data_IF_653878900123
#
_entry.id   IF_653878900123
#
_cell.length_a   1.000
_cell.length_b   1.000
_cell.length_c   1.000
_cell.angle_alpha   90.00
_cell.angle_beta   90.00
_cell.angle_gamma   90.00
#
_symmetry.space_group_name_H-M   'P 1'
#
loop_
_entity.id
_entity.type
_entity.pdbx_description
1 polymer ?
#
# COMPACT_ATOMS: atom_id res chain seq x y z
N UNK A 1 23.01 -20.69 -17.71
CA UNK A 1 22.31 -19.70 -17.51
C UNK A 1 21.16 -19.21 -17.63
N UNK A 2 20.17 -20.66 -18.10
CA UNK A 2 19.15 -19.80 -18.18
C UNK A 2 17.51 -20.08 -17.47
N UNK A 3 18.16 -20.60 -16.55
CA UNK A 3 16.98 -21.21 -15.25
C UNK A 3 16.53 -19.82 -14.24
N UNK A 4 17.48 -19.23 -14.04
CA UNK A 4 17.34 -17.89 -12.88
C UNK A 4 16.30 -17.40 -13.26
N UNK A 5 16.24 -16.87 -14.67
CA UNK A 5 14.61 -15.88 -14.90
C UNK A 5 13.45 -16.90 -14.36
N UNK A 6 13.13 -17.76 -14.39
CA UNK A 6 11.86 -18.42 -14.11
C UNK A 6 11.34 -18.52 -12.62
N UNK A 7 12.53 -18.86 -12.02
CA UNK A 7 12.31 -18.81 -10.45
C UNK A 7 12.11 -17.18 -9.65
N UNK A 8 12.12 -16.52 -10.34
CA UNK A 8 12.16 -14.87 -10.10
C UNK A 8 11.20 -14.06 -10.17
N UNK A 9 10.09 -14.45 -11.66
CA UNK A 9 8.99 -14.02 -11.94
C UNK A 9 8.07 -14.96 -11.12
N UNK A 10 7.92 -16.23 -10.63
CA UNK A 10 6.90 -17.24 -9.37
C UNK A 10 6.37 -16.05 -8.24
N UNK A 11 7.81 -15.65 -7.46
CA UNK A 11 7.63 -15.09 -6.35
C UNK A 11 7.08 -13.90 -6.52
N UNK A 12 6.63 -13.16 -7.19
CA UNK A 12 5.70 -11.89 -7.64
C UNK A 12 4.88 -12.12 -7.51
N UNK A 13 4.20 -13.14 -8.46
CA UNK A 13 2.76 -13.91 -8.66
C UNK A 13 2.54 -14.40 -7.64
N UNK A 14 3.30 -15.34 -6.97
CA UNK A 14 2.66 -15.52 -5.60
C UNK A 14 2.70 -14.62 -4.23
N UNK A 15 3.51 -13.53 -4.36
CA UNK A 15 3.41 -12.56 -3.55
C UNK A 15 1.96 -11.88 -3.81
N UNK A 16 1.28 -11.50 -4.94
CA UNK A 16 0.16 -11.01 -5.33
C UNK A 16 -0.81 -11.45 -4.93
N UNK A 17 -0.76 -13.05 -5.42
CA UNK A 17 -2.02 -13.93 -4.73
C UNK A 17 -1.55 -14.20 -3.76
N UNK A 18 -1.02 -13.93 -2.66
CA UNK A 18 -0.98 -14.32 -0.96
C UNK A 18 -1.43 -13.06 -0.71
N UNK A 19 -0.92 -11.91 -1.34
CA UNK A 19 -2.11 -10.51 -0.61
C UNK A 19 -3.34 -10.62 -0.60
N UNK A 20 -4.15 -11.45 -1.85
CA UNK A 20 -5.85 -11.58 -1.64
C UNK A 20 -5.89 -12.36 -1.21
N UNK A 21 -5.06 -13.52 -0.30
CA UNK A 21 -5.69 -14.35 1.01
C UNK A 21 -5.50 -13.73 2.00
N UNK A 22 -5.46 -12.50 2.08
CA UNK A 22 -5.86 -11.14 3.20
C UNK A 22 -7.36 -10.78 3.23
N UNK A 23 -7.97 -11.99 3.12
CA UNK A 23 -9.65 -12.16 2.81
C UNK A 23 -10.01 -10.34 2.36
N UNK A 24 -9.71 -10.25 0.88
CA UNK A 24 -10.33 -9.01 0.87
C UNK A 24 -12.14 -9.19 0.47
N UNK A 25 -12.63 -10.13 -0.03
CA UNK A 25 -13.81 -10.72 -0.04
C UNK A 25 -14.61 -11.25 0.81
N UNK A 26 -14.46 -11.12 1.86
CA UNK A 26 -15.73 -11.37 2.94
C UNK A 26 -16.50 -9.79 3.90
N UNK A 27 -17.44 -9.91 3.34
CA UNK A 27 -18.63 -9.58 3.79
C UNK A 27 -18.49 -10.04 5.29
N UNK A 28 -18.74 -9.14 6.51
CA UNK A 28 -18.45 -9.66 7.91
C UNK A 28 -19.93 -10.13 7.63
N UNK A 29 -19.95 -11.26 8.18
CA UNK A 29 -21.33 -11.87 8.71
C UNK A 29 -21.68 -11.32 10.26
N UNK A 30 -23.16 -11.22 10.18
CA UNK A 30 -23.41 -10.27 10.97
C UNK A 30 -22.84 -9.85 12.22
N UNK A 31 -22.66 -8.63 12.24
CA UNK A 31 -21.30 -8.10 13.91
C UNK A 31 -21.33 -9.51 14.48
N UNK A 32 -20.41 -9.74 15.33
CA UNK A 32 -19.98 -10.30 16.81
C UNK A 32 -20.30 -8.88 17.40
N UNK A 33 -20.90 -9.25 18.65
CA UNK A 33 -21.14 -7.66 19.44
C UNK A 33 -19.30 -7.52 20.18
N UNK A 34 -19.56 -6.60 19.86
CA UNK A 34 -17.89 -5.25 20.22
C UNK A 34 -17.46 -6.31 21.11
N UNK A 35 -16.76 -6.83 20.51
CA UNK A 35 -15.69 -8.02 21.26
C UNK A 35 -14.56 -6.43 22.58
N UNK A 36 -14.87 -7.64 23.55
CA UNK A 36 -14.31 -6.28 24.77
C UNK A 36 -12.56 -5.94 24.17
N UNK A 37 -12.25 -4.80 24.51
CA UNK A 37 -10.75 -4.13 23.58
C UNK A 37 -9.80 -5.21 24.29
N UNK A 38 -8.81 -6.29 23.29
CA UNK A 38 -8.34 -6.90 23.83
C UNK A 38 -6.87 -5.97 23.75
N UNK A 39 -6.50 -5.48 25.10
CA UNK A 39 -5.82 -5.19 25.36
C UNK A 39 -3.90 -5.40 25.19
N UNK A 40 -3.92 -5.75 23.53
CA UNK A 40 -2.87 -5.92 23.28
C UNK A 40 -2.21 -4.49 23.38
N UNK A 41 -0.59 -4.22 24.01
CA UNK A 41 -0.16 -3.56 23.40
C UNK A 41 0.08 -3.42 21.85
N UNK A 42 0.69 -1.77 21.89
CA UNK A 42 0.86 -1.60 20.02
C UNK A 42 2.23 -2.61 19.28
N UNK A 43 2.87 -3.02 19.90
CA UNK A 43 4.24 -3.76 19.60
C UNK A 43 3.59 -5.08 19.49
N UNK A 44 2.68 -5.61 20.42
CA UNK A 44 1.84 -7.14 20.20
C UNK A 44 0.97 -7.36 18.73
N UNK A 45 0.34 -6.03 18.86
CA UNK A 45 -0.43 -6.23 17.57
C UNK A 45 0.00 -6.09 16.30
N UNK A 46 1.04 -4.78 16.53
CA UNK A 46 1.97 -5.15 14.87
C UNK A 46 3.07 -6.34 14.57
N UNK A 47 3.61 -7.11 16.06
CA UNK A 47 3.95 -8.44 15.52
C UNK A 47 2.62 -9.14 15.15
N UNK A 48 1.92 -9.35 15.45
CA UNK A 48 0.38 -9.62 15.33
C UNK A 48 0.06 -9.88 13.68
N UNK A 49 0.15 -9.12 13.05
CA UNK A 49 -0.49 -7.95 12.00
C UNK A 49 0.64 -8.55 10.92
N UNK A 50 2.04 -8.29 11.18
CA UNK A 50 3.45 -8.84 10.21
C UNK A 50 3.18 -10.44 10.47
N UNK A 51 3.16 -11.35 11.84
CA UNK A 51 2.38 -13.09 11.70
C UNK A 51 1.65 -13.11 10.28
N UNK A 52 0.23 -12.71 10.48
CA UNK A 52 -0.51 -12.60 9.52
C UNK A 52 -0.59 -12.13 8.03
N UNK A 53 0.38 -11.47 7.98
CA UNK A 53 0.89 -10.90 6.77
C UNK A 53 1.94 -11.88 5.61
N UNK A 54 2.71 -12.09 6.55
CA UNK A 54 3.76 -13.35 6.26
C UNK A 54 3.63 -14.61 6.00
N UNK A 55 2.37 -14.76 6.49
CA UNK A 55 1.99 -16.13 6.73
C UNK A 55 0.24 -16.36 6.01
N UNK A 56 0.28 -14.79 5.51
CA UNK A 56 -1.24 -15.60 4.05
C UNK A 56 -0.86 -15.60 3.43
N UNK A 57 0.20 -16.14 2.31
CA UNK A 57 0.68 -16.81 1.46
C UNK A 57 0.20 -18.24 1.43
N UNK A 58 0.10 -19.09 2.73
CA UNK A 58 0.31 -20.43 2.66
C UNK A 58 -1.04 -20.64 3.15
N UNK A 59 -2.19 -20.12 3.37
CA UNK A 59 -2.93 -19.86 3.55
C UNK A 59 -4.42 -19.69 2.84
N UNK A 60 -4.16 -19.44 1.49
CA UNK A 60 -4.73 -19.10 0.43
C UNK A 60 -5.84 -20.69 0.04
N UNK A 61 -7.00 -19.65 -0.12
CA UNK A 61 -8.35 -20.70 -0.87
C UNK A 61 -8.46 -20.49 -2.01
N UNK A 62 -9.57 -20.77 -2.53
CA UNK A 62 -10.38 -20.98 -4.11
C UNK A 62 -11.19 -19.39 -4.53
N UNK A 63 -11.56 -18.95 -3.50
CA UNK A 63 -12.29 -17.50 -3.41
C UNK A 63 -11.23 -16.41 -3.55
N UNK A 64 -9.95 -16.40 -2.68
CA UNK A 64 -8.87 -15.81 -2.92
C UNK A 64 -8.03 -15.91 -3.72
N UNK A 65 -8.20 -17.15 -4.85
CA UNK A 65 -7.34 -17.13 -6.39
C UNK A 65 -8.45 -16.09 -7.04
N UNK A 66 -10.02 -16.70 -6.95
CA UNK A 66 -10.54 -15.69 -8.16
C UNK A 66 -10.23 -14.45 -7.59
N UNK A 67 -9.69 -13.33 -6.63
CA UNK A 67 -8.77 -12.41 -6.61
C UNK A 67 -8.05 -12.05 -7.16
N UNK A 68 -6.78 -12.96 -6.32
CA UNK A 68 -5.70 -13.16 -6.67
C UNK A 68 -4.80 -13.41 -8.25
N UNK A 69 -5.40 -13.88 -8.57
CA UNK A 69 -5.24 -14.11 -10.13
C UNK A 69 -5.49 -12.88 -11.12
N UNK A 70 -6.41 -12.26 -11.07
CA UNK A 70 -6.37 -11.36 -11.96
C UNK A 70 -5.34 -10.43 -11.86
N UNK A 71 -5.39 -9.78 -10.23
CA UNK A 71 -4.40 -9.05 -9.95
C UNK A 71 -2.92 -9.30 -10.22
N UNK A 72 -2.48 -10.53 -10.43
CA UNK A 72 -1.30 -10.89 -11.08
C UNK A 72 -1.23 -10.61 -12.41
N UNK A 73 -2.79 -11.03 -13.33
CA UNK A 73 -2.19 -10.96 -14.58
C UNK A 73 -2.13 -9.36 -14.80
N UNK A 74 -2.75 -8.53 -14.45
CA UNK A 74 -3.11 -7.19 -14.68
C UNK A 74 -1.54 -5.99 -14.26
N UNK A 75 -1.15 -6.60 -12.87
CA UNK A 75 0.38 -6.38 -12.22
C UNK A 75 1.27 -6.92 -13.66
N UNK A 76 1.44 -7.93 -13.89
CA UNK A 76 2.25 -8.55 -15.34
C UNK A 76 1.93 -7.70 -16.34
N UNK A 77 0.55 -7.53 -16.81
CA UNK A 77 0.70 -6.53 -18.16
C UNK A 77 0.93 -5.30 -18.07
N UNK A 78 0.94 -4.43 -16.32
CA UNK A 78 1.41 -3.30 -16.23
C UNK A 78 2.88 -3.35 -15.90
N UNK A 79 3.39 -4.04 -15.29
CA UNK A 79 5.36 -4.20 -15.51
C UNK A 79 5.60 -4.62 -17.58
N UNK A 80 4.60 -5.33 -17.93
CA UNK A 80 5.26 -5.70 -19.50
C UNK A 80 5.10 -4.03 -20.47
N UNK A 81 4.17 -3.27 -19.54
CA UNK A 81 4.04 -1.95 -20.13
C UNK A 81 4.60 -0.54 -19.49
N UNK A 82 5.14 -1.11 -18.65
CA UNK A 82 5.96 0.42 -17.98
C UNK A 82 7.12 1.32 -18.76
N UNK A 83 7.60 0.65 -19.69
CA UNK A 83 8.59 1.17 -20.05
C UNK A 83 7.81 2.53 -21.27
N UNK A 84 6.83 1.64 -21.52
CA UNK A 84 5.69 2.84 -22.95
C UNK A 84 5.50 3.46 -22.18
N UNK A 85 4.58 3.29 -21.15
CA UNK A 85 3.99 4.25 -20.27
C UNK A 85 5.25 5.28 -19.88
N UNK A 86 5.51 4.74 -19.10
CA UNK A 86 7.54 5.91 -18.69
C UNK A 86 7.49 7.02 -20.22
N UNK A 87 7.59 6.00 -21.60
CA UNK A 87 8.06 7.30 -22.38
C UNK A 87 7.03 8.18 -22.85
N UNK A 88 5.63 7.54 -22.94
CA UNK A 88 4.72 8.71 -22.97
C UNK A 88 4.78 9.73 -22.11
N UNK A 89 4.96 9.77 -20.76
CA UNK A 89 5.40 10.71 -19.50
C UNK A 89 5.97 11.52 -20.26
N UNK A 90 7.63 10.93 -21.27
CA UNK A 90 8.43 11.84 -21.34
C UNK A 90 8.50 12.54 -22.22
N UNK A 91 7.42 12.08 -23.35
CA UNK A 91 7.23 13.34 -24.41
C UNK A 91 5.84 14.21 -24.14
N UNK A 92 4.85 13.30 -23.24
CA UNK A 92 3.97 14.89 -23.12
C UNK A 92 4.52 16.01 -21.74
N UNK A 93 5.23 15.31 -21.09
CA UNK A 93 6.03 16.57 -20.33
C UNK A 93 5.66 16.34 -18.91
N UNK A 94 6.58 16.14 -17.96
CA UNK A 94 6.45 16.00 -16.75
C UNK A 94 6.27 17.25 -15.67
N UNK A 95 5.55 17.49 -14.65
CA UNK A 95 5.31 18.30 -13.84
C UNK A 95 6.33 18.20 -12.52
N UNK A 96 7.55 18.04 -12.53
CA UNK A 96 8.06 18.58 -11.92
C UNK A 96 8.27 19.01 -10.09
N UNK A 97 7.79 20.06 -10.86
CA UNK A 97 7.19 21.05 -9.32
C UNK A 97 5.96 20.80 -9.00
N UNK A 98 5.17 20.23 -9.27
CA UNK A 98 3.85 19.85 -8.73
C UNK A 98 3.89 18.06 -8.31
N UNK A 99 4.82 17.90 -8.76
CA UNK A 99 5.17 16.15 -8.36
C UNK A 99 6.17 16.02 -7.13
N UNK A 100 6.23 17.22 -7.14
CA UNK A 100 7.89 17.62 -6.01
C UNK A 100 7.30 18.11 -4.75
N UNK A 101 6.06 18.77 -4.73
CA UNK A 101 5.17 19.31 -3.86
C UNK A 101 3.81 18.17 -2.92
N UNK A 102 3.41 17.49 -4.03
CA UNK A 102 2.53 16.84 -3.90
C UNK A 102 3.52 15.03 -3.51
N UNK A 103 4.59 14.90 -3.68
CA UNK A 103 5.32 14.08 -3.22
C UNK A 103 5.75 14.32 -1.83
N UNK A 104 5.74 15.53 -1.31
CA UNK A 104 6.49 15.47 -0.18
C UNK A 104 5.02 15.19 1.19
N UNK A 105 3.73 15.57 0.45
CA UNK A 105 2.20 14.76 1.49
C UNK A 105 2.43 13.40 0.93
N UNK A 106 3.08 12.57 0.11
CA UNK A 106 2.92 11.11 0.34
C UNK A 106 4.41 10.60 1.10
N UNK A 107 5.46 11.34 1.87
CA UNK A 107 6.55 11.20 2.30
C UNK A 107 6.14 10.06 3.58
N UNK A 108 6.66 9.59 4.50
CA UNK A 108 6.40 8.50 5.37
C UNK A 108 6.31 10.14 6.37
N UNK A 109 7.05 10.85 6.33
CA UNK A 109 6.80 12.23 7.31
C UNK A 109 5.36 12.73 7.73
N UNK A 110 4.79 12.95 6.63
CA UNK A 110 3.84 13.97 6.10
C UNK A 110 2.60 12.59 6.50
N UNK A 111 2.57 11.80 5.93
CA UNK A 111 1.62 10.66 6.36
C UNK A 111 1.62 10.05 7.81
N UNK A 112 2.96 10.10 7.91
CA UNK A 112 3.04 10.68 9.83
C UNK A 112 2.42 11.46 10.54
N UNK A 113 2.55 12.66 10.19
CA UNK A 113 2.01 13.54 10.43
C UNK A 113 0.26 13.76 9.85
N UNK A 114 -0.27 13.32 9.63
CA UNK A 114 -1.76 13.15 9.25
C UNK A 114 -2.04 11.98 10.40
N UNK A 115 -1.29 10.78 10.77
CA UNK A 115 -1.54 9.81 11.45
C UNK A 115 -1.60 11.02 13.15
N UNK A 116 -0.44 11.23 13.03
CA UNK A 116 -0.45 12.02 14.45
C UNK A 116 -1.17 13.35 14.60
N UNK A 117 -1.51 13.85 14.00
CA UNK A 117 -2.46 15.07 13.95
C UNK A 117 -4.15 14.21 14.53
N UNK A 118 -3.90 13.69 13.35
CA UNK A 118 -5.83 12.84 14.51
C UNK A 118 -5.16 12.37 15.90
N UNK A 119 -4.33 11.94 16.13
CA UNK A 119 -4.50 11.76 16.83
C UNK A 119 -3.90 12.25 18.21
N UNK A 120 -3.65 13.40 18.10
CA UNK A 120 -3.13 14.41 19.15
C UNK A 120 -4.60 15.23 18.95
N UNK A 121 -5.27 15.84 17.43
CA UNK A 121 -6.94 16.85 17.95
C UNK A 121 -7.75 15.75 18.65
N UNK A 122 -7.95 14.39 18.37
CA UNK A 122 -8.50 13.21 18.85
C UNK A 122 -8.51 13.43 20.50
N UNK A 123 -6.73 13.05 20.96
CA UNK A 123 -6.49 13.01 22.49
C UNK A 123 -7.00 15.10 23.11
N UNK A 124 -6.92 15.57 22.16
CA UNK A 124 -7.21 17.35 22.68
C UNK A 124 -8.32 17.58 22.82
N UNK A 125 -9.33 17.22 21.95
CA UNK A 125 -10.67 17.73 21.96
C UNK A 125 -11.40 16.17 22.61
N UNK A 126 -10.96 14.99 23.41
CA UNK A 126 -11.70 13.87 23.78
C UNK A 126 -12.45 13.43 23.23
N UNK A 127 -12.16 13.43 21.45
CA UNK A 127 -12.63 12.38 20.41
C UNK A 127 -11.87 10.97 20.23
N UNK A 128 -12.66 10.11 20.68
CA UNK A 128 -11.69 9.14 20.79
C UNK A 128 -12.12 8.62 19.48
N UNK A 129 -13.23 8.75 18.81
CA UNK A 129 -12.62 7.69 17.21
C UNK A 129 -11.34 8.60 16.51
N UNK A 130 -11.79 10.17 16.68
CA UNK A 130 -10.49 10.52 15.80
C UNK A 130 -9.05 10.18 16.68
N UNK A 131 -8.92 9.66 17.80
CA UNK A 131 -7.48 9.40 18.21
C UNK A 131 -7.27 7.80 17.99
N UNK A 132 -8.38 7.43 17.82
CA UNK A 132 -8.54 5.92 17.05
C UNK A 132 -7.86 5.54 15.72
N UNK A 133 -8.35 6.63 15.09
CA UNK A 133 -8.31 6.65 13.75
C UNK A 133 -6.39 6.92 13.82
N UNK A 134 -6.39 7.73 14.07
CA UNK A 134 -4.37 7.92 14.41
C UNK A 134 -3.66 6.78 14.90
N UNK A 135 -4.35 6.32 15.78
CA UNK A 135 -3.51 4.79 16.19
C UNK A 135 -3.79 4.00 15.26
N UNK A 136 -4.68 3.70 14.49
CA UNK A 136 -4.52 2.77 13.41
C UNK A 136 -3.98 2.84 12.25
N UNK A 137 -4.36 3.94 12.24
CA UNK A 137 -3.33 4.66 10.58
C UNK A 137 -2.03 4.68 10.60
N UNK A 138 -1.38 5.05 12.22
CA UNK A 138 0.50 4.97 12.29
C UNK A 138 0.30 2.97 12.58
N UNK A 139 -0.48 2.54 13.03
CA UNK A 139 -0.43 1.36 12.86
C UNK A 139 -0.14 0.46 11.60
N UNK A 140 -1.19 0.60 10.69
CA UNK A 140 -1.21 0.78 9.36
C UNK A 140 -0.13 0.95 8.13
N UNK A 141 0.27 2.12 8.48
CA UNK A 141 1.62 2.65 8.12
C UNK A 141 3.20 1.90 8.32
N UNK A 142 3.09 1.69 9.57
CA UNK A 142 4.10 0.92 10.30
C UNK A 142 4.36 -0.55 9.29
N UNK A 143 3.29 -1.37 9.56
CA UNK A 143 3.07 -2.82 8.68
C UNK A 143 3.44 -2.51 7.29
N UNK A 144 2.73 -1.66 6.87
CA UNK A 144 2.84 -1.34 5.17
C UNK A 144 4.50 -0.92 5.33
N UNK A 145 5.28 0.51 5.45
CA UNK A 145 6.81 -0.03 5.83
C UNK A 145 7.42 -1.06 5.80
N UNK A 146 6.93 -2.09 6.67
CA UNK A 146 7.76 -3.25 6.79
C UNK A 146 7.64 -4.19 5.59
N UNK A 147 6.94 -4.18 4.93
CA UNK A 147 6.59 -5.14 3.99
C UNK A 147 6.63 -4.35 2.50
N UNK A 148 6.61 -2.98 2.53
CA UNK A 148 6.97 -1.95 1.24
C UNK A 148 8.78 -2.31 1.40
N UNK A 149 9.32 -2.38 2.49
CA UNK A 149 10.37 -2.12 2.68
C UNK A 149 11.16 -3.70 2.11
N UNK A 150 10.82 -4.53 2.86
CA UNK A 150 11.27 -6.00 2.52
C UNK A 150 11.03 -6.40 0.86
N UNK A 151 10.40 -5.61 0.86
CA UNK A 151 10.07 -6.04 -1.25
C UNK A 151 11.07 -5.08 -2.25
N UNK A 152 11.23 -3.96 -1.31
CA UNK A 152 11.97 -3.16 -2.21
C UNK A 152 13.49 -3.92 -2.05
N UNK A 153 13.69 -4.39 -0.79
CA UNK A 153 15.36 -4.97 -0.87
C UNK A 153 15.26 -6.75 -1.28
N UNK A 154 14.69 -7.15 -1.81
CA UNK A 154 13.79 -8.47 -2.49
C UNK A 154 13.78 -8.36 -4.00
N UNK A 155 13.43 -7.47 -4.55
CA UNK A 155 13.19 -7.08 -6.04
C UNK A 155 13.95 -5.88 -6.64
N UNK A 156 14.35 -5.10 -6.20
CA UNK A 156 15.83 -4.46 -5.96
C UNK A 156 15.81 -3.25 -7.50
N UNK A 157 14.67 -3.21 -7.79
CA UNK A 157 13.78 -2.64 -9.34
C UNK A 157 14.93 -1.29 -10.01
N UNK A 158 15.07 -1.11 -10.75
CA UNK A 158 15.64 0.18 -10.87
C UNK A 158 14.62 1.35 -11.17
N UNK A 159 14.49 2.46 -11.18
CA UNK A 159 13.76 3.40 -11.45
C UNK A 159 13.73 3.80 -12.45
N UNK A 160 12.70 4.58 -13.07
CA UNK A 160 12.23 5.42 -14.62
C UNK A 160 13.65 6.37 -14.60
N UNK A 161 14.19 6.97 -13.57
CA UNK A 161 15.00 8.20 -14.27
C UNK A 161 16.36 7.68 -14.48
N UNK A 162 17.04 6.25 -14.24
CA UNK A 162 18.11 6.00 -14.39
C UNK A 162 18.49 5.34 -16.13
N UNK A 163 19.33 5.27 -16.21
CA UNK A 163 19.82 5.16 -17.63
C UNK A 163 18.95 3.87 -18.13
N UNK A 164 19.75 2.49 -16.95
CA UNK A 164 19.16 1.02 -17.75
C UNK A 164 17.58 1.07 -16.53
N UNK A 165 16.99 1.77 -17.46
CA UNK A 165 15.13 2.02 -16.49
C UNK A 165 14.47 -0.14 -16.45
N UNK A 166 14.22 0.10 -14.96
CA UNK A 166 13.00 -0.97 -14.99
C UNK A 166 13.37 -2.16 -15.10
N UNK A 167 14.71 -3.08 -14.84
CA UNK A 167 15.12 -4.37 -14.80
C UNK A 167 15.12 -4.21 -13.11
N UNK A 168 14.61 -5.38 -12.86
CA UNK A 168 14.11 -5.86 -11.66
C UNK A 168 15.97 -6.38 -11.38
N UNK A 169 16.28 -6.63 -9.65
CA UNK A 169 17.24 -7.41 -9.32
C UNK A 169 18.58 -6.35 -9.45
N UNK A 170 18.64 -5.58 -9.86
CA UNK A 170 19.19 -4.55 -10.70
C UNK A 170 20.37 -3.24 -9.87
N UNK A 171 19.93 -3.94 -7.90
CA UNK A 171 20.34 -2.59 -7.05
C UNK A 171 19.79 -1.47 -6.91
N UNK A 172 17.94 -0.96 -7.58
CA UNK A 172 17.49 -0.25 -7.40
C UNK A 172 16.36 -0.42 -5.98
N UNK A 173 15.54 0.78 -6.16
CA UNK A 173 14.69 0.11 -5.02
C UNK A 173 12.90 1.00 -4.93
N UNK A 174 12.76 0.62 -6.74
CA UNK A 174 11.50 1.36 -7.55
C UNK A 174 10.28 0.39 -6.75
N UNK A 175 10.64 -1.00 -6.84
CA UNK A 175 9.15 -1.77 -6.62
C UNK A 175 8.92 -2.31 -5.29
N UNK A 176 8.01 -1.98 -4.57
CA UNK A 176 6.50 -1.43 -4.60
C UNK A 176 7.06 0.44 -4.50
N UNK A 177 6.14 1.13 -4.80
CA UNK A 177 6.10 2.60 -4.08
C UNK A 177 5.64 2.80 -2.81
N UNK A 178 6.67 2.90 -1.66
CA UNK A 178 6.50 2.95 -0.87
C UNK A 178 5.25 4.59 -0.09
N UNK A 179 5.50 5.31 -1.06
CA UNK A 179 4.75 6.88 -0.86
C UNK A 179 2.85 6.28 -1.49
N UNK A 180 3.01 5.15 -2.43
CA UNK A 180 1.55 4.76 -2.92
C UNK A 180 1.50 3.64 -1.77
N UNK A 181 1.98 2.98 -1.24
CA UNK A 181 1.29 2.00 -0.37
C UNK A 181 1.16 2.49 1.07
N UNK A 182 1.44 4.28 1.84
CA UNK A 182 1.88 4.26 2.72
C UNK A 182 0.13 5.36 2.65
N UNK A 183 0.43 6.01 1.90
CA UNK A 183 -0.60 6.91 1.70
C UNK A 183 -2.06 6.11 1.46
N UNK A 184 -1.80 4.55 0.91
CA UNK A 184 -3.17 4.16 0.78
C UNK A 184 -3.79 3.19 1.88
N UNK A 185 -3.08 3.36 2.29
CA UNK A 185 -3.05 2.40 4.18
C UNK A 185 -3.57 3.83 4.67
N UNK A 186 -3.07 4.71 4.88
CA UNK A 186 -3.41 5.96 5.39
C UNK A 186 -5.34 6.18 5.48
N UNK A 187 -4.78 6.08 4.23
CA UNK A 187 -6.31 6.80 3.02
C UNK A 187 -7.56 5.47 3.88
N UNK A 188 -7.50 4.26 3.73
CA UNK A 188 -8.48 2.82 3.88
C UNK A 188 -8.41 3.42 5.19
N UNK A 189 -7.95 3.42 6.24
CA UNK A 189 -8.15 3.72 7.66
C UNK A 189 -9.08 4.93 7.79
N UNK A 190 -9.02 6.10 7.24
CA UNK A 190 -9.58 6.84 7.41
C UNK A 190 -10.90 7.06 6.54
N UNK A 191 -11.10 6.43 5.42
CA UNK A 191 -12.31 5.96 4.62
C UNK A 191 -13.03 5.11 5.54
N UNK A 192 -13.01 4.41 6.09
CA UNK A 192 -13.61 2.82 6.78
C UNK A 192 -13.77 3.33 8.24
N UNK A 193 -13.41 4.38 8.82
CA UNK A 193 -13.88 5.31 10.15
C UNK A 193 -14.71 5.76 10.07
N UNK A 194 -14.52 6.58 8.85
CA UNK A 194 -15.80 7.86 8.39
C UNK A 194 -16.22 7.08 7.53
N UNK A 195 -16.35 6.04 7.53
CA UNK A 195 -17.49 5.75 6.01
C UNK A 195 -18.74 6.32 5.73
N UNK A 196 -19.40 7.02 6.83
CA UNK A 196 -20.39 7.65 7.01
C UNK A 196 -20.68 9.15 6.51
N UNK A 197 -19.47 9.87 6.26
CA UNK A 197 -18.94 11.04 5.83
C UNK A 197 -18.36 11.22 4.70
N UNK A 198 -18.98 11.20 3.28
CA UNK A 198 -18.67 10.94 2.20
C UNK A 198 -17.41 11.88 1.74
N UNK A 199 -17.41 13.06 2.08
CA UNK A 199 -16.32 14.33 1.75
C UNK A 199 -15.26 13.74 2.44
N UNK A 200 -15.07 12.74 3.58
CA UNK A 200 -13.64 12.21 4.31
C UNK A 200 -13.25 11.20 3.57
N UNK A 201 -13.89 10.36 3.05
CA UNK A 201 -13.68 9.04 2.67
C UNK A 201 -13.55 9.25 1.49
N UNK A 202 -13.76 9.87 0.41
CA UNK A 202 -13.84 10.16 -1.05
C UNK A 202 -12.36 11.06 -1.27
N UNK A 203 -12.16 12.40 -0.56
CA UNK A 203 -11.21 13.27 -0.06
C UNK A 203 -9.64 12.18 0.20
N UNK A 204 -10.08 11.28 1.19
CA UNK A 204 -8.81 10.08 1.36
C UNK A 204 -8.55 9.94 0.68
N UNK A 205 -9.30 9.14 -0.37
CA UNK A 205 -8.70 8.34 -1.56
C UNK A 205 -8.48 8.92 -2.41
N UNK A 206 -9.07 10.39 -2.86
CA UNK A 206 -8.34 11.47 -3.76
C UNK A 206 -7.03 11.60 -3.72
N UNK A 207 -6.63 11.83 -2.20
CA UNK A 207 -5.05 12.71 -1.83
C UNK A 207 -4.51 10.95 -2.00
N UNK A 208 -5.10 10.06 -1.58
CA UNK A 208 -4.14 8.90 -1.91
C UNK A 208 -3.77 8.61 -3.56
N UNK A 209 -4.91 8.89 -4.01
CA UNK A 209 -4.52 9.25 -5.60
C UNK A 209 -3.72 9.80 -6.12
N UNK A 210 -3.95 11.16 -5.89
CA UNK A 210 -3.54 12.37 -5.83
C UNK A 210 -1.39 12.23 -5.62
N UNK A 211 -1.11 11.95 -4.46
CA UNK A 211 -0.30 11.17 -4.38
C UNK A 211 0.45 10.41 -5.42
N UNK A 212 0.06 8.62 -5.64
CA UNK A 212 -0.05 8.09 -6.18
C UNK A 212 0.55 8.15 -7.58
N UNK A 213 -0.52 9.18 -8.41
CA UNK A 213 0.07 10.01 -9.76
C UNK A 213 1.25 10.80 -9.58
N UNK A 214 1.63 11.26 -8.57
CA UNK A 214 2.94 12.16 -8.50
C UNK A 214 4.03 11.54 -8.40
N UNK A 215 4.21 10.57 -7.82
CA UNK A 215 5.04 9.73 -8.42
C UNK A 215 5.50 8.97 -9.38
N UNK A 216 4.22 8.67 -10.05
CA UNK A 216 4.39 8.68 -11.47
C UNK A 216 5.00 9.36 -12.79
N UNK A 217 4.34 10.41 -12.74
CA UNK A 217 4.11 11.96 -13.05
C UNK A 217 5.33 12.23 -12.76
N UNK A 218 6.20 12.30 -11.92
CA UNK A 218 7.49 12.40 -11.32
C UNK A 218 8.37 11.77 -12.05
N UNK A 219 8.51 10.79 -12.30
CA UNK A 219 9.50 9.66 -12.60
C UNK A 219 9.93 9.06 -11.62
N UNK A 220 9.73 8.91 -10.77
CA UNK A 220 10.68 8.26 -9.41
C UNK A 220 9.73 6.65 -9.26
N UNK A 221 8.56 6.40 -9.40
CA UNK A 221 8.13 4.89 -9.85
C UNK A 221 7.38 4.83 -11.16
N UNK A 222 7.48 3.25 -11.66
CA UNK A 222 6.83 3.01 -13.09
C UNK A 222 5.12 2.82 -12.10
N UNK A 223 4.44 2.68 -13.54
CA UNK A 223 2.96 2.92 -13.12
C UNK A 223 2.46 1.33 -12.36
N UNK A 224 3.10 0.59 -12.81
CA UNK A 224 2.93 -1.03 -11.68
C UNK A 224 3.47 -0.95 -10.06
N UNK A 225 4.90 -0.06 -10.14
CA UNK A 225 5.35 0.27 -8.97
C UNK A 225 4.09 0.81 -8.11
N UNK A 226 3.66 2.02 -8.74
CA UNK A 226 2.46 2.66 -7.67
C UNK A 226 1.27 2.34 -7.55
N UNK A 227 0.62 0.99 -8.33
CA UNK A 227 -0.72 0.27 -8.32
C UNK A 227 -0.27 -0.80 -7.93
N UNK A 228 1.13 -1.46 -7.43
CA UNK A 228 1.18 -2.55 -6.58
C UNK A 228 1.28 -2.30 -5.03
N UNK A 229 2.08 -0.77 -5.10
CA UNK A 229 2.34 0.02 -3.78
C UNK A 229 0.70 0.25 -3.09
N UNK A 230 -0.12 1.16 -4.03
CA UNK A 230 -1.74 1.37 -3.93
C UNK A 230 -2.38 0.21 -3.41
N UNK A 231 -2.19 -1.02 -4.25
CA UNK A 231 -2.83 -2.22 -3.51
C UNK A 231 -2.65 -2.76 -2.02
N UNK A 232 -1.33 -3.23 -1.38
CA UNK A 232 -0.54 -3.57 -0.70
C UNK A 232 -1.22 -2.46 0.69
N UNK A 233 -1.16 -0.95 0.20
CA UNK A 233 -1.65 -0.32 1.13
C UNK A 233 -2.66 -0.01 1.47
N UNK A 234 -3.93 -0.09 0.53
CA UNK A 234 -5.36 -0.31 0.57
C UNK A 234 -5.12 -1.96 1.73
N UNK A 235 -4.61 -3.29 1.11
CA UNK A 235 -5.15 -4.46 1.88
C UNK A 235 -4.70 -4.30 3.74
N UNK A 236 -3.16 -3.65 3.54
CA UNK A 236 -3.10 -3.54 5.06
C UNK A 236 -4.17 -2.68 5.61
N UNK A 237 -4.38 -1.55 5.12
CA UNK A 237 -4.95 -0.56 6.09
C UNK A 237 -6.42 -1.23 6.71
N UNK A 238 -7.35 -2.27 5.74
CA UNK A 238 -8.23 -2.57 5.63
C UNK A 238 -8.30 -3.84 6.83
N UNK A 239 -7.04 -4.40 6.62
CA UNK A 239 -7.08 -5.91 7.67
C UNK A 239 -6.72 -5.10 9.20
N UNK A 240 -6.31 -4.09 8.91
CA UNK A 240 -5.92 -3.42 10.58
C UNK A 240 -7.05 -2.77 10.97
N UNK A 241 -8.21 -1.65 9.81
CA UNK A 241 -9.41 -1.64 10.20
C UNK A 241 -10.27 -2.52 10.85
N UNK A 242 -10.22 -3.84 10.06
CA UNK A 242 -11.14 -4.83 10.53
C UNK A 242 -10.70 -6.23 11.61
N UNK A 243 -9.69 -5.86 12.44
CA UNK A 243 -8.83 -6.80 13.42
C UNK A 243 -8.67 -6.04 14.46
N UNK A 244 -9.09 -4.63 14.48
CA UNK A 244 -9.20 -3.86 15.90
C UNK A 244 -10.17 -3.50 16.84
#
# INVERSE_FOLDING_TARGET
MRYSIWLKGWCLALFIVAFAGINFGQSPTPSPSPTPHRDLSFAKRLIRDQKAIWTSPFHIDRDDLKVGVPIAIATGALIATDRHTTDAIDRFGTLPAASRDVSRFGTGYSTAGIAGAFYIAGWASHNEHARRTGELAAEAMIDTLVVTDVLKVTFRRQRPFVSDRGLFFKGGSSFPSGHASNAWATATVIAYQYKNHPLIKYGAFAAAALISMSRFSGRNHFLSDVVVGSAIGFGIGRYVYMHQ
#
